data_IF_736599114332
#
_entry.id   IF_736599114332
#
_cell.length_a   1.000
_cell.length_b   1.000
_cell.length_c   1.000
_cell.angle_alpha   90.00
_cell.angle_beta   90.00
_cell.angle_gamma   90.00
#
_symmetry.space_group_name_H-M   'P 1'
#
loop_
_entity.id
_entity.type
_entity.pdbx_description
1 polymer ?
#
# COMPACT_ATOMS: atom_id res chain seq x y z
N UNK A 1 8.37 12.16 -9.77
CA UNK A 1 7.75 11.69 -8.40
C UNK A 1 8.79 10.85 -8.05
N UNK A 2 9.08 10.31 -7.30
CA UNK A 2 9.97 9.11 -7.34
C UNK A 2 10.11 8.34 -6.09
N UNK A 3 9.32 8.60 -4.80
CA UNK A 3 8.48 7.94 -4.15
C UNK A 3 7.27 8.00 -3.59
N UNK A 4 6.24 6.85 -3.64
CA UNK A 4 5.34 6.19 -3.91
C UNK A 4 4.36 5.68 -2.71
N UNK A 5 3.65 5.84 -1.41
CA UNK A 5 3.41 5.18 -0.85
C UNK A 5 1.42 5.06 -0.78
N UNK A 6 1.69 3.75 -1.14
CA UNK A 6 0.26 3.28 -1.09
C UNK A 6 -0.09 2.61 0.19
N UNK A 7 -1.46 3.18 0.47
CA UNK A 7 -2.10 3.39 1.84
C UNK A 7 -3.61 2.94 1.66
N UNK A 8 -4.40 2.91 2.59
CA UNK A 8 -5.57 2.57 2.67
C UNK A 8 -5.91 1.56 3.50
N UNK A 9 -8.19 1.49 3.64
CA UNK A 9 -7.94 0.59 4.62
C UNK A 9 -8.02 -1.14 4.75
N UNK A 10 -7.66 -1.93 5.89
CA UNK A 10 -7.75 -2.96 5.90
C UNK A 10 -8.46 -3.67 4.48
N UNK A 11 -8.10 -4.70 3.63
CA UNK A 11 -8.73 -5.43 2.79
C UNK A 11 -8.97 -4.73 1.59
N UNK A 12 -9.16 -3.32 1.27
CA UNK A 12 -8.84 -2.07 0.17
C UNK A 12 -8.10 -3.27 -1.10
N UNK A 13 -7.48 -3.72 -1.15
CA UNK A 13 -5.99 -4.24 -1.80
C UNK A 13 -4.98 -3.24 -2.17
N UNK A 14 -4.42 -2.74 -1.16
CA UNK A 14 -3.25 -2.00 -1.37
C UNK A 14 -2.07 -2.47 -1.79
N UNK A 15 -1.52 -3.97 -1.22
CA UNK A 15 -0.63 -4.59 -1.83
C UNK A 15 -1.11 -4.90 -3.61
N UNK A 16 -2.28 -4.68 -3.74
CA UNK A 16 -2.13 -5.78 -5.15
C UNK A 16 -2.04 -3.94 -6.35
N UNK A 17 -2.52 -3.26 -5.58
CA UNK A 17 -2.83 -1.42 -6.47
C UNK A 17 -1.06 -1.50 -5.88
N UNK A 18 -0.12 -1.53 -5.05
CA UNK A 18 1.16 -1.32 -5.22
C UNK A 18 1.94 -2.18 -6.05
N UNK A 19 1.61 -2.98 -6.09
CA UNK A 19 2.54 -3.90 -7.00
C UNK A 19 1.86 -3.34 -8.92
N UNK A 20 0.74 -3.41 -8.65
CA UNK A 20 0.34 -3.04 -9.95
C UNK A 20 0.91 -1.59 -10.72
N UNK A 21 1.21 -0.81 -9.89
CA UNK A 21 1.61 0.39 -9.71
C UNK A 21 2.76 0.46 -9.68
N UNK A 22 3.82 -0.38 -9.61
CA UNK A 22 5.27 -0.93 -9.63
C UNK A 22 5.33 -1.33 -10.43
N UNK A 23 4.58 -2.28 -11.79
CA UNK A 23 4.66 -2.60 -13.12
C UNK A 23 4.40 -1.44 -14.25
N UNK A 24 3.39 -0.46 -13.63
CA UNK A 24 3.26 0.44 -14.46
C UNK A 24 4.40 1.36 -14.36
N UNK A 25 5.05 1.73 -13.36
CA UNK A 25 6.02 2.69 -13.58
C UNK A 25 7.03 2.24 -13.78
N UNK A 26 7.62 0.94 -14.19
CA UNK A 26 8.55 -0.04 -14.61
C UNK A 26 8.05 0.03 -16.27
N UNK A 27 6.88 -0.21 -16.51
CA UNK A 27 6.77 0.07 -18.44
C UNK A 27 7.18 1.41 -19.03
N UNK A 28 8.14 0.81 -19.88
CA UNK A 28 8.76 2.24 -20.55
C UNK A 28 10.31 1.94 -20.08
N UNK A 29 10.59 0.73 -19.50
CA UNK A 29 12.34 0.60 -19.11
C UNK A 29 12.60 0.83 -17.64
N UNK A 30 11.89 1.49 -16.89
CA UNK A 30 12.06 1.81 -15.87
C UNK A 30 12.69 0.62 -14.75
N UNK A 31 13.66 0.88 -13.43
CA UNK A 31 13.54 0.42 -12.79
C UNK A 31 13.17 0.83 -11.62
N UNK A 32 11.81 -0.26 -10.70
CA UNK A 32 11.52 0.52 -9.70
C UNK A 32 11.02 -0.12 -8.72
N UNK A 33 11.23 0.02 -7.51
CA UNK A 33 11.66 -0.62 -6.18
C UNK A 33 10.47 -0.72 -5.48
N UNK A 34 9.91 -1.81 -5.29
CA UNK A 34 9.07 -2.37 -4.29
C UNK A 34 8.91 -2.44 -3.47
N UNK A 35 8.35 -1.72 -2.12
CA UNK A 35 8.55 -2.09 -0.45
C UNK A 35 7.75 -2.62 0.25
N UNK A 36 7.42 -3.74 0.93
CA UNK A 36 6.85 -4.17 2.29
C UNK A 36 7.17 -4.01 3.49
N UNK A 37 6.53 -3.22 4.27
CA UNK A 37 6.84 -2.71 5.52
C UNK A 37 6.38 -3.55 6.74
N UNK A 38 5.04 -4.06 6.40
CA UNK A 38 4.32 -4.69 7.34
C UNK A 38 4.74 -6.05 7.65
N UNK A 39 5.75 -6.60 6.66
CA UNK A 39 6.29 -7.85 6.68
C UNK A 39 5.40 -9.69 6.52
N UNK A 40 4.21 -9.25 5.81
CA UNK A 40 3.00 -10.24 5.46
C UNK A 40 3.21 -10.92 4.32
N UNK A 41 4.18 -10.68 4.04
CA UNK A 41 5.18 -11.55 2.44
C UNK A 41 3.64 -11.47 1.42
N UNK A 42 2.71 -10.03 1.56
CA UNK A 42 1.99 -10.33 0.38
C UNK A 42 2.46 -10.24 -1.40
N UNK A 43 3.59 -9.55 -0.96
CA UNK A 43 4.16 -9.31 -2.57
C UNK A 43 4.58 -10.31 -2.95
N UNK A 44 5.32 -11.12 -1.83
CA UNK A 44 5.75 -12.73 -2.46
C UNK A 44 4.49 -13.63 -2.90
N UNK A 45 3.85 -13.50 -2.30
CA UNK A 45 2.03 -14.32 -2.95
C UNK A 45 1.86 -13.69 -3.53
N UNK A 46 1.99 -12.63 -4.11
CA UNK A 46 1.71 -11.69 -5.49
C UNK A 46 1.81 -12.19 -6.64
N UNK A 47 3.38 -12.19 -6.61
CA UNK A 47 4.33 -12.65 -7.73
C UNK A 47 4.63 -13.53 -7.72
N UNK A 48 3.87 -15.19 -6.95
CA UNK A 48 4.42 -16.31 -6.95
C UNK A 48 5.89 -16.87 -6.78
N UNK A 49 6.19 -15.89 -5.47
CA UNK A 49 7.73 -16.18 -5.13
C UNK A 49 7.87 -16.66 -4.03
N UNK A 50 9.45 -17.36 -3.78
CA UNK A 50 9.71 -17.57 -2.55
C UNK A 50 9.56 -16.32 -1.28
N UNK A 51 9.41 -16.07 -0.28
CA UNK A 51 9.05 -15.04 0.72
C UNK A 51 10.34 -14.68 0.63
N UNK A 52 10.47 -13.95 0.47
CA UNK A 52 11.51 -12.36 0.46
C UNK A 52 11.96 -11.96 1.52
N UNK A 53 13.80 -11.94 1.09
CA UNK A 53 14.46 -12.09 2.56
C UNK A 53 14.42 -10.41 2.42
N UNK A 54 15.71 -9.61 3.37
CA UNK A 54 15.96 -8.58 3.74
C UNK A 54 16.77 -8.36 2.59
N UNK A 55 16.65 -8.53 1.34
CA UNK A 55 17.66 -8.18 0.21
C UNK A 55 16.48 -7.96 -1.17
N UNK A 56 17.18 -7.03 -1.88
CA UNK A 56 16.45 -6.24 -3.19
C UNK A 56 16.57 -7.59 -4.49
N UNK A 57 15.12 -8.14 -4.35
CA UNK A 57 15.12 -9.18 -5.92
C UNK A 57 14.45 -9.14 -6.98
N UNK A 58 14.49 -8.85 -7.79
CA UNK A 58 13.88 -8.91 -9.21
C UNK A 58 12.74 -9.80 -8.97
N UNK A 59 11.72 -9.67 -8.88
CA UNK A 59 10.05 -10.06 -9.14
C UNK A 59 9.59 -10.07 -10.46
N UNK A 60 9.94 -9.24 -11.39
CA UNK A 60 9.31 -9.14 -12.01
C UNK A 60 9.58 -8.02 -13.25
N UNK A 61 9.51 -8.40 -15.07
CA UNK A 61 10.09 -7.67 -15.71
C UNK A 61 8.70 -7.25 -16.63
N UNK A 62 8.61 -5.84 -16.74
CA UNK A 62 7.62 -4.88 -17.13
C UNK A 62 7.39 -5.29 -19.43
N UNK A 63 6.44 -5.71 -19.52
CA UNK A 63 6.12 -5.74 -21.38
C UNK A 63 7.57 -4.91 -22.33
N UNK A 64 8.43 -3.55 -21.47
CA UNK A 64 9.14 -3.03 -22.42
C UNK A 64 10.30 -3.20 -22.00
N UNK A 65 10.60 -4.39 -21.07
CA UNK A 65 11.68 -4.66 -20.69
C UNK A 65 12.06 -3.74 -18.96
N UNK A 66 11.44 -3.04 -18.27
CA UNK A 66 11.54 -2.22 -17.55
C UNK A 66 11.92 -3.39 -16.18
N UNK A 67 12.22 -2.94 -15.10
CA UNK A 67 12.54 -4.46 -13.83
C UNK A 67 11.80 -3.94 -12.68
N UNK A 68 11.02 -4.64 -11.94
CA UNK A 68 10.68 -4.80 -10.80
C UNK A 68 11.44 -5.14 -9.93
N UNK A 69 11.66 -4.86 -8.51
CA UNK A 69 12.65 -5.46 -7.62
C UNK A 69 11.65 -5.10 -6.41
N UNK A 70 11.60 -6.20 -5.31
CA UNK A 70 10.83 -6.11 -4.28
C UNK A 70 11.50 -6.29 -3.18
N UNK A 71 11.67 -6.21 -1.51
CA UNK A 71 11.85 -5.92 -0.72
C UNK A 71 11.33 -6.17 0.19
N UNK A 72 11.27 -7.13 1.38
CA UNK A 72 10.37 -7.00 2.50
C UNK A 72 11.65 -5.96 3.47
N UNK A 73 11.10 -5.03 4.05
CA UNK A 73 11.86 -4.39 5.14
C UNK A 73 11.44 -4.97 6.36
N UNK A 74 12.87 -5.77 6.86
CA UNK A 74 12.97 -6.07 8.78
C UNK A 74 13.73 -5.14 9.32
N UNK A 75 12.11 -5.04 10.55
CA UNK A 75 13.15 -3.58 11.58
C UNK A 75 14.42 -4.19 11.70
N UNK A 76 14.54 -5.19 12.32
CA UNK A 76 15.65 -5.73 13.41
C UNK A 76 17.29 -5.84 12.20
N UNK A 77 16.67 -6.01 10.36
CA UNK A 77 18.00 -6.03 9.73
C UNK A 77 18.37 -4.49 9.81
N UNK A 78 17.26 -3.45 9.36
CA UNK A 78 17.30 -2.36 9.11
C UNK A 78 18.06 -1.55 10.59
N UNK A 79 17.67 -1.73 11.54
CA UNK A 79 18.32 -1.19 12.73
C UNK A 79 19.90 -1.63 12.37
N UNK A 80 20.08 -3.02 12.62
CA UNK A 80 21.88 -3.85 12.18
C UNK A 80 22.34 -2.82 11.43
N UNK A 81 22.06 -2.30 10.18
CA UNK A 81 22.67 -1.70 8.92
C UNK A 81 22.39 -0.15 9.41
N UNK A 82 21.45 0.27 10.43
CA UNK A 82 21.49 1.61 10.90
C UNK A 82 22.59 1.95 11.66
N UNK A 83 23.16 0.90 12.63
CA UNK A 83 24.22 0.88 13.51
C UNK A 83 25.60 0.86 12.82
N UNK A 84 25.39 0.17 12.31
CA UNK A 84 26.71 -0.05 11.04
C UNK A 84 27.61 1.34 10.86
N UNK A 85 26.57 1.55 10.15
CA UNK A 85 26.61 3.21 9.34
C UNK A 85 26.78 3.70 9.78
N UNK A 86 26.31 4.23 10.71
CA UNK A 86 26.68 5.42 11.85
C UNK A 86 27.34 5.69 13.17
N UNK A 87 27.63 4.06 13.67
CA UNK A 87 27.92 4.22 14.74
C UNK A 87 29.22 2.86 14.60
N UNK A 88 30.07 2.55 13.13
CA UNK A 88 30.87 1.38 12.59
C UNK A 88 30.68 0.15 13.72
N UNK A 89 29.89 0.08 14.01
CA UNK A 89 29.44 -1.40 15.43
C UNK A 89 29.72 -2.64 14.74
N UNK A 90 30.39 -2.86 13.43
CA UNK A 90 30.24 -4.14 12.54
C UNK A 90 30.02 -5.57 13.75
N UNK A 91 31.22 -5.43 14.67
CA UNK A 91 31.31 -6.35 15.28
C UNK A 91 30.00 -6.17 17.00
N UNK A 92 29.43 -5.28 16.98
CA UNK A 92 28.41 -5.31 18.41
C UNK A 92 27.18 -5.92 17.35
N UNK A 93 26.55 -5.48 16.20
CA UNK A 93 25.48 -6.43 16.09
C UNK A 93 25.72 -7.51 16.23
N UNK A 94 26.65 -8.46 16.37
CA UNK A 94 26.13 -9.82 16.86
C UNK A 94 26.23 -9.87 18.11
N UNK A 95 26.89 -9.28 19.28
CA UNK A 95 26.92 -9.01 20.26
C UNK A 95 25.11 -8.64 20.72
N UNK A 96 24.70 -7.72 20.01
CA UNK A 96 23.18 -6.78 20.23
C UNK A 96 22.06 -7.99 20.07
N UNK A 97 22.70 -8.81 18.86
CA UNK A 97 21.33 -10.14 18.53
C UNK A 97 21.48 -10.82 20.12
N UNK A 98 22.27 -11.58 20.21
CA UNK A 98 22.77 -12.07 21.27
C UNK A 98 22.28 -12.07 22.85
N UNK A 99 21.90 -10.44 22.83
CA UNK A 99 21.62 -9.67 23.79
C UNK A 99 19.70 -9.43 23.79
N UNK A 100 19.51 -9.73 22.83
CA UNK A 100 17.81 -9.39 22.82
C UNK A 100 17.38 -7.83 22.70
N UNK A 101 18.77 -7.54 22.87
CA UNK A 101 18.85 -5.76 22.68
C UNK A 101 17.80 -4.92 21.49
N UNK A 102 18.23 -5.70 20.12
CA UNK A 102 17.19 -6.03 18.94
C UNK A 102 15.98 -5.91 19.31
N UNK A 103 15.33 -6.80 19.41
CA UNK A 103 13.98 -6.99 20.42
C UNK A 103 13.56 -5.85 21.16
N UNK A 104 14.26 -5.80 22.24
CA UNK A 104 13.88 -4.85 23.24
C UNK A 104 14.24 -3.26 22.40
N UNK A 105 15.26 -2.47 21.31
CA UNK A 105 14.80 -1.27 20.76
C UNK A 105 13.56 -1.37 19.92
N UNK A 106 13.23 -2.50 19.18
CA UNK A 106 12.14 -2.74 18.30
C UNK A 106 10.37 -2.84 19.01
N UNK A 107 11.13 -3.53 20.18
CA UNK A 107 9.28 -3.70 21.01
C UNK A 107 8.82 -2.51 21.76
N UNK A 108 10.11 -1.77 22.41
CA UNK A 108 9.83 -0.62 23.81
C UNK A 108 9.60 0.71 23.11
N UNK A 109 10.23 0.84 21.81
CA UNK A 109 10.13 2.06 21.43
C UNK A 109 9.64 2.20 19.79
N UNK A 110 8.46 1.76 19.85
CA UNK A 110 7.50 1.74 18.40
C UNK A 110 7.70 3.07 17.49
N UNK A 111 8.02 4.38 17.60
CA UNK A 111 8.36 4.59 16.87
C UNK A 111 9.93 4.74 16.28
N UNK A 112 10.78 4.00 16.44
CA UNK A 112 12.09 3.83 16.02
C UNK A 112 12.13 2.34 15.17
N UNK A 113 11.46 1.31 15.22
CA UNK A 113 10.58 0.78 14.13
C UNK A 113 10.21 1.91 12.30
N UNK A 114 8.95 3.15 12.93
CA UNK A 114 8.63 3.33 11.71
C UNK A 114 10.07 4.51 11.27
N UNK A 115 10.94 4.87 11.90
CA UNK A 115 11.85 5.54 11.43
C UNK A 115 12.88 4.81 10.99
N UNK A 116 12.78 3.15 11.03
CA UNK A 116 14.10 2.30 10.77
C UNK A 116 13.06 2.22 8.82
N UNK A 117 12.07 1.49 9.21
CA UNK A 117 11.21 1.39 7.73
C UNK A 117 11.49 2.70 7.24
N UNK A 118 10.69 3.91 7.51
CA UNK A 118 10.62 4.97 6.54
C UNK A 118 12.08 5.76 6.12
N UNK A 119 12.86 5.17 7.13
CA UNK A 119 14.48 5.43 6.48
C UNK A 119 15.28 4.47 5.76
N UNK A 120 14.57 3.38 5.75
CA UNK A 120 15.42 2.59 4.32
C UNK A 120 14.64 2.75 2.98
N UNK A 121 13.60 3.41 2.94
CA UNK A 121 12.98 3.94 1.47
C UNK A 121 13.39 5.06 1.39
N UNK A 122 13.74 6.03 2.09
CA UNK A 122 14.33 7.21 1.69
C UNK A 122 16.02 6.93 1.34
N UNK A 123 16.77 5.95 2.22
CA UNK A 123 17.90 5.60 1.44
C UNK A 123 17.67 5.19 0.22
N UNK A 124 16.98 4.32 -0.32
CA UNK A 124 16.80 3.67 -1.58
C UNK A 124 16.52 5.09 -2.88
N UNK A 125 15.34 6.06 -2.68
CA UNK A 125 15.39 7.24 -2.95
C UNK A 125 16.37 8.44 -3.63
N UNK A 126 17.63 7.95 -2.41
CA UNK A 126 18.81 9.23 -2.27
C UNK A 126 19.81 8.52 -2.85
N UNK A 127 19.41 6.59 -3.20
CA UNK A 127 20.77 5.74 -3.94
C UNK A 127 21.02 6.10 -5.11
N UNK A 128 22.12 6.75 -5.12
CA UNK A 128 22.86 7.15 -6.75
C UNK A 128 22.63 8.35 -7.05
N UNK A 129 22.04 9.17 -6.49
CA UNK A 129 21.89 10.79 -6.75
C UNK A 129 23.09 11.12 -6.99
N UNK A 130 24.08 11.54 -5.86
CA UNK A 130 25.26 11.82 -6.14
C UNK A 130 26.19 11.35 -6.79
N UNK A 131 25.71 10.56 -8.03
CA UNK A 131 26.04 10.12 -9.20
C UNK A 131 25.46 10.88 -9.99
N UNK A 132 24.36 11.41 -10.21
CA UNK A 132 23.58 11.93 -11.01
C UNK A 132 22.45 10.59 -11.76
N UNK A 133 22.55 9.13 -11.09
CA UNK A 133 21.98 8.51 -11.73
C UNK A 133 21.31 7.97 -10.26
N UNK A 134 20.53 7.72 -10.24
CA UNK A 134 19.57 7.07 -9.70
C UNK A 134 19.25 5.44 -9.80
N UNK A 135 19.71 4.37 -8.84
CA UNK A 135 19.81 3.29 -8.88
C UNK A 135 17.95 2.60 -9.04
N UNK A 136 17.14 3.45 -8.83
CA UNK A 136 15.50 3.04 -8.92
C UNK A 136 15.07 4.17 -9.65
N UNK A 137 13.84 4.36 -10.41
CA UNK A 137 13.16 5.71 -11.24
C UNK A 137 12.41 5.96 -9.99
N UNK A 138 11.71 4.54 -9.34
CA UNK A 138 10.67 4.83 -8.28
C UNK A 138 10.84 4.04 -7.23
N UNK A 139 10.33 4.43 -5.80
CA UNK A 139 9.92 3.87 -5.52
C UNK A 139 8.49 3.48 -4.71
N UNK A 140 7.92 2.08 -4.73
CA UNK A 140 6.33 2.04 -4.42
C UNK A 140 6.91 1.11 -2.80
N UNK A 141 5.85 2.18 -2.37
CA UNK A 141 5.66 1.69 -0.23
C UNK A 141 4.53 0.94 -0.49
N UNK A 142 4.31 -0.20 -0.36
CA UNK A 142 3.34 -1.36 0.36
C UNK A 142 2.96 -0.91 1.94
N UNK A 143 2.38 0.53 2.23
CA UNK A 143 2.35 1.00 3.63
C UNK A 143 1.17 0.61 4.35
N UNK A 144 1.73 0.93 5.94
CA UNK A 144 0.45 0.44 6.35
C UNK A 144 -0.85 0.93 6.44
N UNK A 145 -2.17 0.74 7.11
CA UNK A 145 -3.61 1.12 7.03
C UNK A 145 -3.70 2.61 7.36
N UNK A 146 -4.72 3.54 6.63
CA UNK A 146 -5.00 4.79 6.84
C UNK A 146 -5.06 5.33 8.80
N UNK A 147 -5.43 4.62 9.12
CA UNK A 147 -5.77 4.85 10.67
C UNK A 147 -3.97 4.80 11.32
N UNK A 148 -2.68 4.49 10.64
CA UNK A 148 -1.35 4.12 10.84
C UNK A 148 -0.60 5.57 10.03
N UNK A 149 -1.16 5.69 8.65
CA UNK A 149 -0.36 5.93 7.84
C UNK A 149 0.21 7.72 8.18
N UNK A 150 -0.10 8.29 8.72
CA UNK A 150 0.18 9.39 9.25
C UNK A 150 1.37 9.46 10.32
N UNK A 151 1.29 8.61 11.39
CA UNK A 151 1.67 8.86 12.33
C UNK A 151 3.39 7.79 11.81
N UNK A 152 3.23 6.69 11.08
CA UNK A 152 4.35 5.91 10.15
C UNK A 152 4.96 6.63 9.59
N UNK A 153 4.31 8.03 9.11
CA UNK A 153 5.36 9.07 7.81
C UNK A 153 5.61 10.03 8.54
N UNK A 154 5.00 10.56 10.29
CA UNK A 154 5.65 11.82 10.78
C UNK A 154 6.67 11.16 11.60
N UNK A 155 7.61 10.99 11.00
CA UNK A 155 8.73 10.06 11.76
C UNK A 155 9.46 11.11 12.96
N UNK A 156 9.68 12.64 12.53
CA UNK A 156 10.10 13.40 13.61
C UNK A 156 9.28 13.84 14.76
N UNK A 157 7.59 13.55 14.94
CA UNK A 157 7.00 13.42 16.07
C UNK A 157 7.38 12.54 17.17
N UNK A 158 7.67 11.18 16.25
CA UNK A 158 7.85 9.83 17.02
C UNK A 158 9.62 9.96 17.94
N UNK A 159 9.83 10.48 17.26
CA UNK A 159 11.48 10.58 17.46
C UNK A 159 11.61 11.70 18.61
N UNK A 160 10.91 12.93 17.83
CA UNK A 160 11.34 14.24 19.14
C UNK A 160 11.40 13.83 20.58
N UNK A 161 10.90 12.99 21.02
CA UNK A 161 11.34 12.64 22.63
C UNK A 161 12.27 11.93 22.78
N UNK A 162 12.99 11.19 22.00
CA UNK A 162 14.22 10.31 21.74
C UNK A 162 15.82 10.93 21.97
N UNK A 163 15.49 11.80 20.87
CA UNK A 163 16.83 12.82 20.47
C UNK A 163 16.57 14.19 20.21
N UNK A 164 16.69 14.85 20.79
CA UNK A 164 17.16 16.70 20.52
C UNK A 164 18.06 17.45 19.54
N UNK A 165 19.10 16.06 19.89
CA UNK A 165 20.43 16.61 18.95
C UNK A 165 20.98 15.40 18.52
N UNK A 166 22.07 15.38 17.46
CA UNK A 166 22.82 13.89 16.72
C UNK A 166 22.06 13.66 15.83
N UNK A 167 22.89 12.48 15.38
CA UNK A 167 22.60 11.58 14.15
C UNK A 167 21.42 11.18 13.83
N UNK A 168 20.98 11.03 14.95
CA UNK A 168 19.06 10.43 14.43
C UNK A 168 17.91 11.43 14.66
N UNK A 169 18.32 12.80 15.05
CA UNK A 169 17.24 14.11 14.37
C UNK A 169 18.21 14.60 13.22
N UNK A 170 19.15 14.37 12.69
CA UNK A 170 19.56 15.00 11.74
C UNK A 170 19.10 13.72 10.21
N UNK A 171 18.79 12.73 10.67
CA UNK A 171 18.09 11.72 9.71
C UNK A 171 16.74 11.81 9.38
N UNK A 172 15.83 11.79 10.62
CA UNK A 172 14.67 12.17 10.94
C UNK A 172 14.21 13.45 9.78
N UNK A 173 14.94 14.24 10.14
CA UNK A 173 15.02 15.62 9.48
C UNK A 173 15.30 15.21 7.81
N UNK A 174 16.31 14.95 7.25
CA UNK A 174 16.63 14.36 6.29
C UNK A 174 15.28 13.55 5.48
N UNK A 175 14.30 12.55 6.58
CA UNK A 175 13.41 11.41 6.03
C UNK A 175 12.14 12.86 5.28
N UNK A 176 12.15 13.28 6.41
CA UNK A 176 10.68 14.55 6.85
C UNK A 176 10.80 14.97 5.18
N UNK A 177 12.59 15.71 4.94
CA UNK A 177 12.36 16.98 3.85
C UNK A 177 12.15 15.99 2.19
N UNK A 178 12.71 14.83 2.43
CA UNK A 178 11.74 13.52 1.21
C UNK A 178 10.38 13.74 1.44
N UNK A 179 9.74 13.40 2.64
CA UNK A 179 8.54 12.81 2.83
C UNK A 179 7.74 14.22 2.44
N UNK A 180 7.86 14.98 2.78
CA UNK A 180 7.35 16.49 2.46
C UNK A 180 7.42 17.20 1.40
N UNK A 181 8.27 16.75 0.40
CA UNK A 181 9.03 17.35 -0.96
C UNK A 181 7.77 16.81 -1.94
N UNK A 182 7.41 17.50 -3.17
CA UNK A 182 6.69 17.39 -4.59
C UNK A 182 7.26 16.12 -5.06
N UNK A 183 8.54 15.13 -4.61
CA UNK A 183 9.23 13.95 -4.98
C UNK A 183 8.18 12.70 -4.26
N UNK A 184 7.59 13.15 -3.63
CA UNK A 184 6.61 11.84 -2.64
C UNK A 184 5.15 12.06 -3.11
N UNK A 185 4.58 10.92 -3.11
CA UNK A 185 3.12 11.01 -3.21
C UNK A 185 2.41 10.06 -2.40
N UNK A 186 1.55 10.43 -1.29
CA UNK A 186 0.79 9.31 -0.52
C UNK A 186 -0.36 9.07 -1.54
N UNK A 187 -1.14 7.55 -2.07
CA UNK A 187 -1.83 7.19 -2.61
C UNK A 187 -2.80 6.61 -1.59
N UNK A 188 -4.49 6.68 -1.85
CA UNK A 188 -5.00 5.81 -0.91
C UNK A 188 -6.05 5.02 -1.57
N UNK A 189 -5.87 3.69 -0.95
CA UNK A 189 -7.13 2.64 -1.83
C UNK A 189 -7.79 2.66 -0.89
N UNK A 190 -9.22 2.84 -1.93
CA UNK A 190 -10.13 2.41 -1.13
C UNK A 190 -11.21 1.37 -1.89
N UNK A 191 -12.40 1.31 -1.19
CA UNK A 191 -13.66 0.60 -2.11
C UNK A 191 -15.15 1.17 -2.14
N UNK A 192 -15.54 1.22 -2.91
CA UNK A 192 -17.39 1.73 -3.07
C UNK A 192 -17.89 1.27 -2.13
N UNK A 193 -17.88 1.23 -0.62
CA UNK A 193 -18.25 1.42 0.45
C UNK A 193 -17.98 2.23 1.53
N UNK A 194 -18.77 2.30 2.63
CA UNK A 194 -19.94 3.80 3.17
C UNK A 194 -18.36 3.95 4.12
N UNK A 195 -17.72 2.76 4.66
CA UNK A 195 -16.53 2.56 5.83
C UNK A 195 -15.33 2.77 5.27
N UNK A 196 -14.87 2.15 4.12
CA UNK A 196 -13.61 2.40 3.31
C UNK A 196 -13.57 4.02 2.82
N UNK A 197 -14.63 4.91 2.32
CA UNK A 197 -14.78 6.07 2.01
C UNK A 197 -14.49 6.96 2.63
N UNK A 198 -15.14 6.89 4.05
CA UNK A 198 -15.02 7.54 5.13
C UNK A 198 -13.90 7.62 5.83
N UNK A 199 -13.11 6.70 5.49
CA UNK A 199 -11.62 6.34 6.68
C UNK A 199 -11.01 6.95 5.63
N UNK A 200 -10.75 7.18 4.20
CA UNK A 200 -10.19 7.81 3.04
C UNK A 200 -10.74 9.01 2.90
N UNK A 201 -11.85 9.49 3.31
CA UNK A 201 -11.96 10.99 3.18
C UNK A 201 -10.88 11.62 4.97
N UNK A 202 -11.41 10.95 5.58
CA UNK A 202 -10.61 10.92 6.87
C UNK A 202 -8.95 11.30 6.96
N UNK A 203 -8.46 10.24 6.04
CA UNK A 203 -7.24 9.92 6.28
C UNK A 203 -6.55 10.93 4.99
N UNK A 204 -7.27 11.52 4.13
CA UNK A 204 -6.86 12.84 3.38
C UNK A 204 -6.87 14.31 4.10
N UNK A 205 -8.03 14.16 5.42
CA UNK A 205 -7.82 15.74 6.07
C UNK A 205 -6.32 15.22 7.35
N UNK A 206 -6.32 13.85 7.76
CA UNK A 206 -5.16 13.75 8.43
C UNK A 206 -4.11 14.08 7.42
N UNK A 207 -3.91 13.43 6.64
CA UNK A 207 -2.47 13.42 5.85
C UNK A 207 -2.18 15.10 5.70
N UNK A 208 -3.38 16.12 4.97
CA UNK A 208 -3.04 17.58 4.69
C UNK A 208 -3.00 18.47 5.90
N UNK A 209 -3.51 17.81 7.43
CA UNK A 209 -3.30 18.61 8.30
C UNK A 209 -1.94 18.80 8.57
N UNK A 210 -0.94 17.30 8.54
CA UNK A 210 0.58 16.82 8.88
C UNK A 210 1.50 17.24 7.58
N UNK A 211 0.56 18.19 7.04
CA UNK A 211 1.54 18.95 5.75
C UNK A 211 2.77 17.61 4.86
N UNK A 212 1.76 16.21 4.63
CA UNK A 212 1.92 15.11 4.39
C UNK A 212 1.34 15.29 2.35
N UNK A 213 2.02 14.98 1.65
CA UNK A 213 1.16 14.96 0.53
C UNK A 213 0.63 13.88 -0.39
N UNK A 214 -0.59 14.35 -0.25
CA UNK A 214 -1.92 13.55 -0.72
C UNK A 214 -2.09 13.31 -2.69
N UNK A 215 -1.62 11.91 -3.25
CA UNK A 215 -1.74 11.55 -4.05
C UNK A 215 -2.85 11.33 -5.07
N UNK A 216 -2.90 10.30 -5.80
CA UNK A 216 -4.55 9.75 -5.98
C UNK A 216 -5.07 8.98 -5.20
N UNK A 217 -6.80 8.66 -4.92
CA UNK A 217 -7.83 8.55 -4.57
C UNK A 217 -7.58 6.90 -5.65
N UNK A 218 -7.32 5.92 -5.05
CA UNK A 218 -7.83 4.68 -6.41
C UNK A 218 -8.86 3.78 -5.34
N UNK A 219 -9.85 3.92 -6.53
CA UNK A 219 -11.41 2.95 -6.28
C UNK A 219 -10.55 1.90 -6.29
N UNK A 220 -11.06 0.49 -5.99
CA UNK A 220 -10.53 -0.52 -6.59
C UNK A 220 -11.38 -1.61 -6.56
N UNK A 221 -11.40 -2.63 -6.89
CA UNK A 221 -12.34 -3.45 -6.97
C UNK A 221 -14.05 -3.28 -7.50
N UNK A 222 -14.15 -2.21 -8.28
CA UNK A 222 -15.19 -1.77 -9.10
C UNK A 222 -15.60 -2.82 -9.66
N UNK A 223 -17.13 -3.39 -9.69
CA UNK A 223 -17.44 -4.27 -10.55
C UNK A 223 -18.68 -3.34 -11.81
N UNK A 224 -17.95 -3.38 -12.94
CA UNK A 224 -18.80 -2.52 -13.90
C UNK A 224 -20.00 -2.87 -14.12
N UNK A 225 -21.19 -2.25 -14.60
CA UNK A 225 -22.59 -2.00 -14.28
C UNK A 225 -23.10 -4.17 -15.03
N UNK A 226 -23.57 -4.18 -14.51
CA UNK A 226 -23.85 -5.91 -15.28
C UNK A 226 -25.26 -5.38 -16.25
N UNK A 227 -26.05 -5.02 -15.84
CA UNK A 227 -27.20 -4.43 -16.10
C UNK A 227 -27.22 -3.00 -17.28
N UNK A 228 -27.55 -2.89 -17.98
CA UNK A 228 -27.77 -2.00 -19.24
C UNK A 228 -28.58 -0.49 -18.38
N UNK A 229 -28.38 0.60 -18.72
CA UNK A 229 -28.80 2.04 -18.25
C UNK A 229 -30.42 1.62 -18.29
N UNK A 230 -30.88 0.98 -19.88
CA UNK A 230 -32.68 0.76 -19.89
C UNK A 230 -32.86 -0.42 -19.10
N UNK A 231 -31.83 -1.30 -18.42
CA UNK A 231 -32.59 -2.46 -17.49
C UNK A 231 -32.66 -1.70 -15.96
N UNK A 232 -31.43 -0.84 -15.30
CA UNK A 232 -31.63 -0.30 -14.72
C UNK A 232 -33.39 0.67 -14.43
N UNK A 233 -33.15 1.64 -15.18
CA UNK A 233 -34.51 2.46 -15.68
C UNK A 233 -35.54 1.35 -15.53
N UNK A 234 -35.90 0.52 -16.00
CA UNK A 234 -36.98 -0.14 -15.42
C UNK A 234 -36.92 -1.05 -14.66
N UNK A 235 -36.06 -1.63 -13.80
CA UNK A 235 -36.24 -1.98 -12.57
C UNK A 235 -36.63 -0.34 -11.60
N UNK A 236 -36.42 0.54 -11.36
CA UNK A 236 -36.67 1.52 -11.05
C UNK A 236 -38.01 1.35 -10.99
N UNK A 237 -38.52 1.73 -12.48
CA UNK A 237 -40.29 2.35 -13.05
C UNK A 237 -41.40 1.05 -12.66
N UNK A 238 -40.52 -0.35 -12.19
CA UNK A 238 -41.12 -1.63 -11.98
C UNK A 238 -41.59 -1.80 -13.09
N UNK A 239 -41.32 -2.04 -14.73
CA UNK A 239 -41.42 -2.40 -15.94
C UNK A 239 -40.48 -3.70 -16.49
N UNK A 240 -39.45 -4.14 -15.59
CA UNK A 240 -38.86 -5.20 -16.07
C UNK A 240 -39.56 -6.34 -16.37
N UNK A 241 -39.44 -6.96 -18.06
CA UNK A 241 -40.17 -8.32 -18.51
C UNK A 241 -39.88 -9.51 -16.93
N UNK A 242 -40.53 -9.41 -16.27
CA UNK A 242 -40.61 -10.71 -15.20
C UNK A 242 -40.45 -12.23 -15.79
N UNK A 243 -40.67 -12.09 -17.07
CA UNK A 243 -40.19 -13.70 -17.97
C UNK A 243 -39.45 -13.60 -17.93
N UNK A 244 -38.88 -13.04 -19.00
CA UNK A 244 -37.12 -12.96 -19.45
C UNK A 244 -36.62 -13.25 -18.00
N UNK A 245 -36.85 -12.43 -17.32
CA UNK A 245 -35.90 -12.77 -15.88
C UNK A 245 -35.98 -14.14 -15.29
N UNK A 246 -37.27 -14.24 -14.88
CA UNK A 246 -37.70 -16.13 -14.56
C UNK A 246 -36.41 -17.18 -15.60
N UNK A 247 -36.86 -16.66 -16.91
CA UNK A 247 -35.92 -17.35 -17.98
C UNK A 247 -34.45 -17.40 -17.66
N UNK A 248 -33.87 -16.64 -17.63
CA UNK A 248 -32.28 -16.45 -16.92
C UNK A 248 -32.21 -16.97 -15.92
N UNK A 249 -33.45 -16.69 -14.89
CA UNK A 249 -32.70 -17.51 -13.70
C UNK A 249 -32.78 -19.04 -13.51
N UNK A 250 -33.93 -19.78 -14.49
CA UNK A 250 -34.11 -20.98 -14.86
C UNK A 250 -32.83 -21.38 -15.32
N UNK A 251 -32.40 -20.79 -16.31
CA UNK A 251 -31.15 -21.19 -17.26
C UNK A 251 -29.71 -21.06 -16.48
N UNK A 252 -29.84 -20.35 -15.27
CA UNK A 252 -28.60 -20.38 -14.55
C UNK A 252 -28.63 -21.81 -13.53
N UNK A 253 -29.30 -22.90 -13.88
CA UNK A 253 -29.16 -23.69 -13.03
C UNK A 253 -29.47 -23.70 -11.69
N UNK A 254 -29.83 -22.75 -10.86
CA UNK A 254 -29.94 -22.74 -9.65
C UNK A 254 -29.86 -24.05 -8.55
N UNK A 255 -28.95 -23.98 -7.38
CA UNK A 255 -29.31 -24.83 -6.58
C UNK A 255 -30.23 -25.16 -5.82
N UNK A 256 -30.66 -26.32 -5.51
CA UNK A 256 -32.01 -26.84 -5.01
C UNK A 256 -32.61 -26.56 -4.13
N UNK A 257 -31.92 -25.59 -3.45
CA UNK A 257 -32.63 -24.97 -1.82
C UNK A 257 -32.84 -23.45 -2.63
N UNK A 258 -32.52 -22.80 -3.64
CA UNK A 258 -33.23 -22.07 -3.86
C UNK A 258 -33.91 -21.87 -5.07
N UNK A 259 -35.01 -20.67 -4.90
CA UNK A 259 -36.74 -20.90 -5.62
C UNK A 259 -36.57 -19.59 -6.52
N UNK A 260 -36.75 -20.10 -7.77
CA UNK A 260 -36.76 -18.88 -9.06
C UNK A 260 -37.83 -18.34 -8.29
N UNK A 261 -38.73 -18.10 -7.54
CA UNK A 261 -39.65 -16.95 -7.43
C UNK A 261 -38.25 -16.00 -6.40
N UNK A 262 -38.35 -16.52 -5.30
CA UNK A 262 -36.99 -15.73 -4.56
C UNK A 262 -35.75 -15.78 -5.23
N UNK A 263 -35.36 -15.98 -5.72
CA UNK A 263 -34.48 -15.54 -6.56
C UNK A 263 -34.74 -14.15 -7.29
N UNK A 264 -35.25 -14.23 -8.31
CA UNK A 264 -35.60 -13.24 -9.48
C UNK A 264 -36.43 -11.90 -8.53
N UNK A 265 -37.35 -11.96 -7.31
CA UNK A 265 -37.27 -11.08 -6.80
C UNK A 265 -36.24 -10.30 -5.80
N UNK A 266 -35.50 -11.27 -5.72
CA UNK A 266 -33.75 -10.72 -5.07
C UNK A 266 -33.20 -9.74 -5.93
N UNK A 267 -32.90 -10.68 -7.20
CA UNK A 267 -33.22 -9.65 -8.41
C UNK A 267 -33.49 -8.40 -8.34
N UNK A 268 -34.39 -8.55 -8.53
CA UNK A 268 -35.02 -7.28 -9.09
C UNK A 268 -35.45 -6.09 -8.24
N UNK A 269 -34.90 -6.66 -6.94
CA UNK A 269 -34.90 -5.37 -5.51
C UNK A 269 -33.46 -5.00 -5.48
N UNK A 270 -32.40 -5.82 -5.82
CA UNK A 270 -30.93 -5.37 -5.95
C UNK A 270 -30.98 -4.51 -6.82
N UNK A 271 -31.25 -5.40 -8.36
CA UNK A 271 -31.02 -4.32 -9.68
C UNK A 271 -31.95 -2.87 -9.48
N UNK A 272 -33.29 -2.53 -8.44
CA UNK A 272 -33.49 -1.29 -7.94
C UNK A 272 -32.81 -0.35 -6.86
N UNK A 273 -32.29 -1.26 -6.09
CA UNK A 273 -31.31 -0.65 -5.49
C UNK A 273 -29.64 0.12 -6.11
N UNK A 274 -29.48 -0.36 -7.07
CA UNK A 274 -28.44 -0.21 -8.13
C UNK A 274 -28.80 1.05 -9.26
N UNK A 275 -29.83 1.07 -9.14
CA UNK A 275 -30.25 2.43 -9.81
C UNK A 275 -30.25 3.93 -9.18
N UNK A 276 -30.74 3.85 -8.35
CA UNK A 276 -30.53 5.09 -6.93
C UNK A 276 -29.38 5.57 -6.88
#
# INVERSE_FOLDING_TARGET
MRLHVVSGKGGTGKTTVAAALALALASGGGRVLLMEVEGRQGIAQLFDTPPLPYEERLVAVAPDGGEVFALAVDPEAALLEYLEMFYNMRRAGTALRKLGAVDFATTIAPGVRDVLLTGKAIEAVKRGERAGKPTYDAIVMDAPPTGRITRFLNVTSEVGGLAKVGPIKSQSDSVMAVIRSPRTAVHLVTLLEEMPVQETLDGIEELRENQLPVGAVIVNMERGPRLTPEDLRDALDGTLDLDEVKAGVVAAELPRKLTVNTVTKTLIAEAAEHAE
#
